data_IF_223192543616
#
_entry.id   IF_223192543616
#
_cell.length_a   1.000
_cell.length_b   1.000
_cell.length_c   1.000
_cell.angle_alpha   90.00
_cell.angle_beta   90.00
_cell.angle_gamma   90.00
#
_symmetry.space_group_name_H-M   'P 1'
#
loop_
_entity.id
_entity.type
_entity.pdbx_description
1 polymer ?
#
# COMPACT_ATOMS: atom_id res chain seq x y z
N UNK A 1 -19.76 9.39 0.62
CA UNK A 1 -20.64 10.72 1.74
C UNK A 1 -19.80 11.67 2.24
N UNK A 2 -18.72 11.77 1.94
CA UNK A 2 -18.18 12.55 2.37
C UNK A 2 -16.70 12.89 1.09
N UNK A 3 -16.74 13.42 0.36
CA UNK A 3 -15.66 13.97 -0.85
C UNK A 3 -14.93 14.85 -0.65
N UNK A 4 -14.27 14.81 0.64
CA UNK A 4 -12.80 15.75 0.81
C UNK A 4 -11.44 14.92 0.80
N UNK A 5 -10.69 15.55 0.35
CA UNK A 5 -8.91 14.93 0.78
C UNK A 5 -8.52 14.41 1.50
N UNK A 6 -8.75 14.89 2.80
CA UNK A 6 -8.66 14.45 3.78
C UNK A 6 -8.86 12.43 4.26
N UNK A 7 -9.89 12.05 3.36
CA UNK A 7 -10.54 10.46 3.00
C UNK A 7 -10.65 10.21 4.14
N UNK A 8 -9.39 8.99 4.43
CA UNK A 8 -9.81 8.17 5.47
C UNK A 8 -9.88 8.48 7.09
N UNK A 9 -8.96 9.80 7.35
CA UNK A 9 -8.89 10.94 7.96
C UNK A 9 -10.27 11.35 8.81
N UNK A 10 -11.01 11.64 7.53
CA UNK A 10 -12.28 12.69 7.67
C UNK A 10 -13.28 11.86 8.15
N UNK A 11 -13.49 10.54 7.51
CA UNK A 11 -14.02 9.37 7.55
C UNK A 11 -13.83 8.87 9.19
N UNK A 12 -12.63 9.35 9.63
CA UNK A 12 -12.73 8.64 11.08
C UNK A 12 -12.74 9.62 12.18
N UNK A 13 -12.55 11.04 11.70
CA UNK A 13 -13.03 12.41 12.38
C UNK A 13 -14.53 12.45 13.29
N UNK A 14 -15.69 12.04 11.81
CA UNK A 14 -16.59 11.97 12.39
C UNK A 14 -17.43 10.61 12.64
N UNK A 15 -16.58 9.42 12.69
CA UNK A 15 -16.83 8.38 13.35
C UNK A 15 -16.27 7.98 14.72
N UNK A 16 -14.87 8.63 14.80
CA UNK A 16 -14.25 8.00 16.25
C UNK A 16 -13.58 9.25 16.45
N UNK A 17 -13.41 10.31 16.18
CA UNK A 17 -12.96 11.51 16.48
C UNK A 17 -11.71 11.65 16.00
N UNK A 18 -11.21 13.03 16.60
CA UNK A 18 -10.03 13.05 16.21
C UNK A 18 -8.66 12.75 16.22
N UNK A 19 -8.23 12.03 17.63
CA UNK A 19 -7.39 11.02 18.05
C UNK A 19 -7.37 9.69 17.52
N UNK A 20 -8.13 9.14 17.23
CA UNK A 20 -8.53 7.79 15.83
C UNK A 20 -8.12 8.60 14.70
N UNK A 21 -8.40 9.26 13.88
CA UNK A 21 -8.44 10.31 13.02
C UNK A 21 -6.90 10.46 12.36
N UNK A 22 -5.96 10.99 13.47
CA UNK A 22 -4.89 11.23 13.36
C UNK A 22 -3.83 9.95 13.54
N UNK A 23 -4.43 8.72 14.30
CA UNK A 23 -3.93 7.74 15.01
C UNK A 23 -3.76 6.68 13.20
N UNK A 24 -4.96 6.66 12.99
CA UNK A 24 -5.24 6.16 11.46
C UNK A 24 -4.12 6.06 10.31
N UNK A 25 -3.94 7.98 10.03
CA UNK A 25 -3.60 8.57 9.06
C UNK A 25 -2.18 8.33 9.00
N UNK A 26 -1.45 9.07 10.57
CA UNK A 26 -0.09 8.39 10.34
C UNK A 26 0.40 7.26 10.80
N UNK A 27 -0.59 6.29 11.81
CA UNK A 27 -0.04 4.96 12.04
C UNK A 27 -0.09 4.44 10.55
N UNK A 28 -1.18 4.10 9.79
CA UNK A 28 -1.28 3.56 8.37
C UNK A 28 -0.94 3.88 7.38
N UNK A 29 -0.59 5.10 7.26
CA UNK A 29 -0.10 5.55 5.74
C UNK A 29 1.67 6.54 6.13
N UNK A 30 1.62 6.90 6.85
CA UNK A 30 2.76 7.78 7.30
C UNK A 30 3.76 7.06 7.42
N UNK A 31 3.59 6.04 8.95
CA UNK A 31 4.67 5.24 9.33
C UNK A 31 4.90 3.97 8.48
N UNK A 32 3.73 4.07 7.65
CA UNK A 32 4.25 3.01 6.26
C UNK A 32 5.29 3.22 5.99
N UNK A 33 5.75 4.58 5.57
CA UNK A 33 6.53 4.64 4.59
C UNK A 33 8.40 4.63 4.40
N UNK A 34 8.97 4.91 6.06
CA UNK A 34 9.74 4.59 6.47
C UNK A 34 10.36 2.91 6.37
N UNK A 35 9.32 2.65 6.30
CA UNK A 35 9.34 1.19 5.93
C UNK A 35 8.96 0.62 4.49
N UNK A 36 8.14 0.28 4.30
CA UNK A 36 7.92 -0.27 2.51
C UNK A 36 8.76 0.67 1.42
N UNK A 37 8.87 1.95 1.89
CA UNK A 37 9.38 2.71 0.55
C UNK A 37 11.23 2.22 0.67
N UNK A 38 11.82 2.33 1.27
CA UNK A 38 13.24 1.67 1.13
C UNK A 38 13.29 0.25 1.08
N UNK A 39 12.39 -0.54 1.44
CA UNK A 39 11.89 -2.12 1.54
C UNK A 39 12.24 -2.09 -0.27
N UNK A 40 11.23 -1.48 -0.64
CA UNK A 40 10.39 -1.59 -2.35
C UNK A 40 12.00 -1.16 -3.35
N UNK A 41 12.56 0.03 -2.62
CA UNK A 41 14.07 0.78 -3.23
C UNK A 41 15.08 -0.28 -3.59
N UNK A 42 15.49 -0.91 -1.93
CA UNK A 42 16.13 -1.94 -1.79
C UNK A 42 16.04 -3.19 -2.69
N UNK A 43 14.67 -3.85 -2.74
CA UNK A 43 14.46 -4.60 -3.55
C UNK A 43 14.77 -4.85 -5.54
N UNK A 44 14.48 -3.43 -5.53
CA UNK A 44 14.60 -2.86 -7.10
C UNK A 44 16.35 -3.10 -7.11
N UNK A 45 17.13 -2.16 -6.35
CA UNK A 45 18.37 -2.14 -6.58
C UNK A 45 19.15 -4.05 -6.44
N UNK A 46 18.33 -4.72 -5.66
CA UNK A 46 19.04 -6.20 -5.80
C UNK A 46 18.88 -6.70 -7.26
N UNK A 47 17.68 -7.24 -7.21
CA UNK A 47 17.10 -7.31 -8.49
C UNK A 47 18.06 -6.75 -9.74
N UNK A 48 18.08 -5.18 -10.06
CA UNK A 48 18.73 -4.96 -11.01
C UNK A 48 20.31 -4.92 -10.95
N UNK A 49 20.97 -5.26 -9.40
CA UNK A 49 22.49 -6.08 -9.30
C UNK A 49 22.76 -7.15 -9.49
N UNK A 50 21.04 -8.18 -9.52
CA UNK A 50 21.58 -9.48 -9.75
C UNK A 50 21.92 -9.95 -11.41
N UNK A 51 21.26 -8.53 -12.07
CA UNK A 51 21.29 -8.35 -13.39
C UNK A 51 21.77 -8.18 -14.31
N UNK A 52 22.75 -6.67 -13.80
CA UNK A 52 23.84 -5.98 -14.27
C UNK A 52 24.46 -5.61 -12.99
N UNK A 53 25.50 -6.58 -12.48
CA UNK A 53 25.97 -6.42 -11.28
C UNK A 53 26.92 -5.01 -11.46
N UNK A 54 26.78 -4.04 -10.46
CA UNK A 54 27.38 -2.51 -9.87
C UNK A 54 27.13 -1.69 -10.83
N UNK A 55 26.45 -1.57 -12.02
CA UNK A 55 26.02 -1.20 -12.85
C UNK A 55 24.94 0.25 -12.86
N UNK A 56 24.16 0.11 -11.94
CA UNK A 56 23.49 1.17 -11.09
C UNK A 56 23.28 1.65 -9.81
N UNK A 57 24.79 1.84 -9.12
CA UNK A 57 24.74 2.13 -7.70
C UNK A 57 23.99 2.86 -7.30
N UNK A 58 22.61 3.38 -6.44
CA UNK A 58 21.84 3.93 -5.61
C UNK A 58 20.54 4.24 -6.92
N UNK A 59 20.16 3.51 -7.50
CA UNK A 59 19.54 3.50 -8.43
C UNK A 59 17.59 3.72 -7.65
N UNK A 60 17.55 3.23 -6.08
CA UNK A 60 16.74 3.49 -5.66
C UNK A 60 16.42 4.98 -5.16
N UNK A 61 17.20 5.80 -4.77
CA UNK A 61 17.79 6.96 -4.69
C UNK A 61 17.60 7.56 -5.51
N UNK A 62 17.67 7.49 -6.89
CA UNK A 62 18.03 8.26 -8.03
C UNK A 62 16.23 8.38 -8.58
N UNK A 63 15.62 6.96 -7.94
CA UNK A 63 14.07 7.02 -8.64
C UNK A 63 13.11 7.71 -7.38
N UNK A 64 13.77 7.64 -5.96
CA UNK A 64 12.87 9.01 -4.95
C UNK A 64 13.03 10.03 -5.11
N UNK A 65 14.33 10.58 -5.93
CA UNK A 65 14.67 11.93 -6.09
C UNK A 65 13.50 12.32 -7.33
N UNK A 66 13.73 11.86 -8.75
CA UNK A 66 12.88 11.42 -9.82
C UNK A 66 11.41 11.66 -9.87
N UNK A 67 10.84 10.94 -9.17
CA UNK A 67 9.24 11.11 -8.59
C UNK A 67 8.25 11.67 -7.80
N UNK A 68 10.07 12.41 -6.25
CA UNK A 68 9.58 13.79 -5.32
C UNK A 68 9.54 14.59 -6.35
N UNK A 69 10.68 15.15 -7.28
CA UNK A 69 10.61 16.30 -8.04
C UNK A 69 9.51 16.28 -9.15
N UNK A 70 9.09 15.19 -9.75
CA UNK A 70 7.91 14.88 -10.58
C UNK A 70 6.88 15.30 -9.94
N UNK A 71 6.32 14.70 -8.34
CA UNK A 71 5.10 15.43 -7.58
C UNK A 71 5.12 16.84 -7.09
N UNK A 72 6.38 17.67 -7.10
CA UNK A 72 6.53 18.68 -6.85
C UNK A 72 5.89 19.60 -8.02
N UNK A 73 5.92 19.16 -9.25
CA UNK A 73 5.18 19.76 -10.45
C UNK A 73 4.22 19.64 -10.52
N UNK A 74 3.26 18.84 -10.03
CA UNK A 74 1.94 18.93 -9.36
C UNK A 74 1.48 17.77 -10.72
N UNK A 75 -0.17 17.56 -10.33
CA UNK A 75 -0.93 16.40 -10.50
C UNK A 75 -1.32 16.30 -12.13
N UNK A 76 -0.44 17.05 -12.89
CA UNK A 76 -0.71 16.77 -14.52
C UNK A 76 0.20 15.79 -14.89
N UNK A 77 1.25 16.14 -14.19
CA UNK A 77 2.93 14.87 -14.50
C UNK A 77 2.84 13.85 -14.03
N UNK A 78 1.89 14.19 -12.57
CA UNK A 78 2.22 12.98 -11.62
C UNK A 78 0.97 11.77 -12.67
N UNK A 79 0.16 12.41 -13.06
CA UNK A 79 -0.89 11.50 -13.73
C UNK A 79 -0.54 10.82 -15.07
N UNK A 80 0.03 11.52 -15.96
CA UNK A 80 0.73 11.17 -16.51
C UNK A 80 1.52 10.06 -16.79
N UNK A 81 2.44 10.50 -15.79
CA UNK A 81 3.61 9.32 -15.69
C UNK A 81 3.19 8.43 -15.52
N UNK A 82 2.24 8.58 -13.99
CA UNK A 82 1.75 6.96 -13.62
C UNK A 82 1.03 5.95 -14.85
N UNK A 83 0.34 6.69 -15.38
CA UNK A 83 -0.46 6.31 -16.71
C UNK A 83 0.40 5.54 -17.43
N UNK A 84 1.51 5.89 -17.80
CA UNK A 84 2.52 5.47 -18.36
C UNK A 84 3.32 4.33 -17.75
N UNK A 85 3.69 4.21 -16.62
CA UNK A 85 4.05 3.46 -15.80
C UNK A 85 3.50 1.90 -15.48
N UNK A 86 1.80 2.67 -14.94
CA UNK A 86 0.93 1.88 -14.64
C UNK A 86 0.96 0.73 -16.40
N UNK A 87 0.51 1.37 -17.30
CA UNK A 87 0.00 0.39 -18.36
C UNK A 87 1.39 -0.59 -18.84
N UNK A 88 2.55 -0.32 -18.53
CA UNK A 88 3.62 -0.41 -19.20
C UNK A 88 3.91 -2.31 -17.75
N UNK A 89 3.52 -1.82 -17.01
CA UNK A 89 3.53 -2.83 -15.70
C UNK A 89 2.83 -4.15 -16.01
N UNK A 90 1.11 -3.51 -16.37
CA UNK A 90 0.25 -4.36 -16.56
C UNK A 90 0.37 -4.73 -17.67
N UNK A 91 1.04 -4.63 -18.80
CA UNK A 91 1.39 -5.60 -20.45
C UNK A 91 2.39 -6.25 -19.88
N UNK A 92 3.35 -5.75 -19.23
CA UNK A 92 4.34 -6.86 -18.99
C UNK A 92 3.99 -8.22 -18.08
N UNK A 93 2.92 -8.19 -16.54
CA UNK A 93 3.01 -8.83 -16.07
C UNK A 93 1.44 -10.04 -16.56
N UNK A 94 0.96 -9.84 -17.70
CA UNK A 94 0.03 -9.53 -18.66
C UNK A 94 0.73 -10.81 -19.70
N UNK A 95 1.89 -10.28 -20.14
CA UNK A 95 2.73 -11.33 -21.11
C UNK A 95 3.23 -12.07 -20.29
N UNK A 96 3.96 -11.94 -19.21
CA UNK A 96 4.79 -12.85 -18.42
C UNK A 96 3.56 -14.45 -17.50
N UNK A 97 2.33 -14.29 -16.99
CA UNK A 97 1.33 -14.54 -16.61
C UNK A 97 0.78 -15.48 -18.47
N UNK A 98 0.30 -15.19 -19.26
CA UNK A 98 -0.04 -15.70 -20.63
C UNK A 98 1.33 -16.75 -21.37
N UNK A 99 2.84 -15.79 -20.99
CA UNK A 99 3.09 -16.72 -21.71
C UNK A 99 3.60 -18.18 -20.68
N UNK A 100 3.56 -18.04 -19.14
CA UNK A 100 3.93 -18.59 -18.46
C UNK A 100 2.44 -20.23 -17.95
N UNK A 101 1.46 -19.83 -18.84
CA UNK A 101 0.19 -20.40 -18.56
C UNK A 101 0.01 -20.87 -19.93
N UNK A 102 1.00 -20.33 -21.32
CA UNK A 102 0.37 -21.49 -22.45
C UNK A 102 1.69 -21.60 -23.32
N UNK A 103 2.85 -20.98 -22.21
CA UNK A 103 4.35 -21.85 -23.32
C UNK A 103 4.81 -23.08 -22.85
N UNK A 104 5.33 -23.82 -24.03
CA UNK A 104 5.42 -25.08 -24.44
C UNK A 104 6.51 -26.10 -23.67
N UNK A 105 6.62 -25.44 -22.75
CA UNK A 105 7.69 -25.80 -21.80
C UNK A 105 7.51 -25.97 -20.56
N UNK A 106 6.08 -25.76 -19.98
CA UNK A 106 5.36 -26.21 -18.92
C UNK A 106 5.67 -27.80 -18.67
N UNK A 107 6.37 -28.07 -17.57
CA UNK A 107 6.89 -29.31 -16.89
C UNK A 107 5.05 -29.74 -16.59
N UNK A 108 4.47 -31.20 -17.32
CA UNK A 108 3.51 -31.61 -16.92
C UNK A 108 2.73 -31.78 -15.41
N UNK A 109 3.48 -30.61 -14.14
CA UNK A 109 2.42 -30.59 -13.30
C UNK A 109 1.25 -30.56 -13.31
N UNK A 110 0.48 -31.39 -13.57
CA UNK A 110 -0.83 -31.73 -13.48
C UNK A 110 -1.31 -30.38 -12.60
N UNK A 111 -2.55 -30.10 -12.28
CA UNK A 111 -3.33 -30.00 -11.69
C UNK A 111 -3.80 -30.45 -10.53
N UNK A 112 -3.46 -31.69 -10.51
CA UNK A 112 -3.47 -32.60 -9.58
C UNK A 112 -2.04 -32.91 -8.25
N UNK A 113 -1.35 -31.88 -8.67
CA UNK A 113 -0.32 -31.59 -7.88
C UNK A 113 -0.14 -30.59 -6.88
N UNK A 114 -0.89 -29.51 -7.58
CA UNK A 114 -1.56 -27.95 -7.35
C UNK A 114 -2.35 -28.84 -5.72
N UNK A 115 -2.93 -29.75 -5.46
CA UNK A 115 -3.75 -30.41 -4.83
C UNK A 115 -3.07 -30.88 -4.05
N UNK A 116 -2.19 -30.92 -3.99
CA UNK A 116 -1.43 -31.95 -3.09
C UNK A 116 -0.39 -31.08 -2.03
N UNK A 117 -0.19 -29.70 -2.47
CA UNK A 117 0.65 -28.36 -1.72
C UNK A 117 0.00 -28.04 -0.81
N UNK A 118 -1.93 -28.64 -1.26
CA UNK A 118 -2.69 -27.82 0.24
C UNK A 118 -2.81 -28.51 1.35
N UNK A 119 -1.96 -29.38 1.76
CA UNK A 119 -1.58 -30.35 3.03
C UNK A 119 -0.83 -29.70 4.02
N UNK A 120 -0.39 -28.31 3.68
CA UNK A 120 0.02 -27.17 4.71
C UNK A 120 -0.95 -26.49 5.82
N UNK A 121 -0.25 -26.80 7.08
CA UNK A 121 -1.40 -26.52 8.72
C UNK A 121 -1.65 -25.05 8.18
N UNK A 122 -3.40 -25.14 8.61
CA UNK A 122 -3.85 -23.79 8.58
C UNK A 122 -3.09 -22.26 9.19
N UNK A 123 -2.32 -22.63 9.91
CA UNK A 123 -1.29 -21.83 11.10
C UNK A 123 -0.24 -21.20 9.65
N UNK A 124 0.38 -21.69 8.62
CA UNK A 124 1.06 -21.55 7.83
C UNK A 124 0.54 -20.27 6.87
N UNK A 125 -0.21 -21.19 6.53
CA UNK A 125 -1.57 -20.49 5.36
C UNK A 125 -1.91 -18.78 5.78
N UNK A 126 -2.17 -18.96 7.25
CA UNK A 126 -2.18 -17.41 7.94
C UNK A 126 -2.09 -16.43 8.11
N UNK A 127 -0.17 -17.22 8.38
CA UNK A 127 1.12 -16.45 8.92
C UNK A 127 1.63 -15.63 7.32
N UNK A 128 1.21 -16.14 6.16
CA UNK A 128 1.40 -15.65 4.61
C UNK A 128 0.29 -14.88 4.18
N UNK A 129 -0.69 -14.73 5.11
CA UNK A 129 -2.02 -13.69 4.69
C UNK A 129 -1.24 -12.44 4.38
N UNK A 130 -0.91 -11.92 5.44
CA UNK A 130 0.19 -10.65 5.72
C UNK A 130 0.45 -10.10 4.57
N UNK A 131 1.61 -10.87 3.96
CA UNK A 131 2.12 -10.37 2.35
C UNK A 131 1.20 -10.70 1.08
N UNK A 132 -0.18 -11.72 1.16
CA UNK A 132 -0.84 -12.00 -0.04
C UNK A 132 -1.72 -10.37 0.40
N UNK A 133 -2.30 -9.65 1.36
CA UNK A 133 -2.99 -8.83 1.60
C UNK A 133 -2.21 -7.59 1.50
N UNK A 134 -0.95 -7.50 1.56
CA UNK A 134 -0.09 -6.02 1.25
C UNK A 134 0.02 -6.34 -0.80
N UNK A 135 -0.41 -7.32 -1.38
CA UNK A 135 -0.50 -7.53 -2.64
C UNK A 135 -1.84 -6.94 -3.21
N UNK A 136 -2.76 -6.54 -2.23
CA UNK A 136 -3.86 -5.76 -2.41
C UNK A 136 -4.00 -4.32 -2.24
N UNK A 137 -2.98 -4.11 -1.20
CA UNK A 137 -3.05 -2.60 -0.69
C UNK A 137 -2.82 -1.19 -1.55
N UNK A 138 -3.45 -0.55 -1.59
CA UNK A 138 -3.18 0.98 -2.78
C UNK A 138 -4.86 1.31 -3.51
N UNK A 139 -5.52 0.37 -3.69
CA UNK A 139 -6.53 0.98 -4.31
C UNK A 139 -7.14 2.19 -3.61
N UNK A 140 -7.59 2.05 -2.07
CA UNK A 140 -7.91 3.46 -1.38
C UNK A 140 -6.58 4.79 -1.62
N UNK A 141 -6.27 4.35 -2.16
CA UNK A 141 -5.23 5.78 -2.46
C UNK A 141 -5.95 6.68 -3.88
N UNK A 142 -6.83 6.22 -4.58
CA UNK A 142 -8.05 7.06 -5.08
C UNK A 142 -8.74 7.96 -4.50
N UNK A 143 -8.83 8.11 -2.79
CA UNK A 143 -9.48 8.36 -2.01
C UNK A 143 -9.06 10.01 -1.70
N UNK A 144 -7.34 10.10 -1.68
CA UNK A 144 -6.96 11.38 -1.33
C UNK A 144 -7.04 12.17 -2.68
N UNK A 145 -7.18 11.77 -3.86
CA UNK A 145 -7.65 12.33 -5.67
C UNK A 145 -8.88 12.68 -5.18
N UNK A 146 -9.47 12.48 -4.38
CA UNK A 146 -11.35 12.54 -4.95
C UNK A 146 -11.46 14.25 -5.47
N UNK A 147 -11.10 15.07 -5.06
CA UNK A 147 -11.73 16.61 -5.42
C UNK A 147 -10.89 16.81 -6.74
N UNK A 148 -10.22 15.90 -7.41
CA UNK A 148 -9.54 15.60 -8.64
C UNK A 148 -9.98 15.02 -9.46
N UNK A 149 -11.24 13.74 -8.96
CA UNK A 149 -11.78 13.32 -10.02
C UNK A 149 -12.89 13.55 -10.80
N UNK A 150 -12.92 13.34 -11.53
CA UNK A 150 -14.45 13.82 -12.35
C UNK A 150 -15.95 12.57 -12.20
N UNK A 151 -16.55 12.81 -11.58
CA UNK A 151 -18.12 11.96 -11.04
C UNK A 151 -17.27 11.47 -9.72
N UNK A 152 -16.65 11.43 -8.84
CA UNK A 152 -15.88 10.72 -8.25
C UNK A 152 -17.28 9.38 -7.47
N UNK A 153 -18.27 9.91 -7.25
CA UNK A 153 -19.32 9.15 -6.29
C UNK A 153 -19.74 8.04 -7.39
N UNK A 154 -19.13 8.12 -8.53
CA UNK A 154 -19.35 7.06 -9.28
C UNK A 154 -18.03 6.12 -9.79
N UNK A 155 -17.64 7.35 -10.07
CA UNK A 155 -15.71 6.15 -10.69
C UNK A 155 -15.40 5.72 -9.47
N UNK A 156 -15.32 6.29 -8.37
CA UNK A 156 -14.41 5.85 -7.05
C UNK A 156 -14.63 4.32 -7.17
N UNK A 157 -16.05 3.81 -6.45
CA UNK A 157 -16.04 2.52 -6.58
C UNK A 157 -16.57 1.64 -7.37
N UNK A 158 -16.56 2.00 -8.58
CA UNK A 158 -16.46 1.05 -10.05
C UNK A 158 -14.71 1.06 -9.81
N UNK A 159 -14.17 2.06 -9.85
CA UNK A 159 -12.87 1.67 -10.11
C UNK A 159 -11.91 1.02 -9.31
N UNK A 160 -12.22 0.97 -7.53
CA UNK A 160 -11.88 -0.12 -7.00
C UNK A 160 -11.99 -1.45 -7.11
N UNK A 161 -13.74 -1.31 -7.55
CA UNK A 161 -13.93 -3.22 -7.74
C UNK A 161 -13.41 -3.38 -8.80
N UNK A 162 -13.05 -3.17 -9.91
CA UNK A 162 -12.60 -3.38 -11.12
C UNK A 162 -11.19 -3.35 -11.22
N UNK A 163 -10.29 -2.63 -10.58
CA UNK A 163 -8.61 -2.76 -9.95
C UNK A 163 -8.99 -4.09 -8.54
N UNK A 164 -9.53 -4.41 -8.16
CA UNK A 164 -9.52 -5.52 -7.24
C UNK A 164 -9.57 -6.36 -8.06
N UNK A 165 -10.94 -6.78 -9.24
CA UNK A 165 -10.96 -7.62 -9.96
C UNK A 165 -9.50 -8.31 -10.74
N UNK A 166 -8.90 -7.03 -11.29
CA UNK A 166 -7.94 -6.90 -11.94
C UNK A 166 -6.38 -7.55 -11.58
N UNK A 167 -6.29 -6.96 -10.30
CA UNK A 167 -5.36 -7.65 -9.17
C UNK A 167 -5.36 -9.35 -9.08
N UNK A 168 -6.81 -9.76 -8.61
CA UNK A 168 -7.06 -11.06 -8.85
C UNK A 168 -6.94 -11.65 -9.65
N UNK A 169 -7.04 -11.69 -11.26
CA UNK A 169 -7.07 -12.17 -12.16
C UNK A 169 -5.47 -12.00 -12.18
N UNK A 170 -4.63 -11.29 -12.14
CA UNK A 170 -3.28 -10.89 -12.54
C UNK A 170 -2.54 -11.94 -11.62
N UNK A 171 -2.34 -11.49 -10.62
CA UNK A 171 -1.77 -12.84 -9.40
C UNK A 171 -2.28 -13.85 -9.64
N UNK A 172 -3.11 -14.41 -9.54
CA UNK A 172 -3.89 -15.46 -10.15
C UNK A 172 -3.18 -16.03 -11.49
N UNK A 173 -3.57 -15.65 -12.52
CA UNK A 173 -2.56 -15.82 -14.27
C UNK A 173 -0.97 -16.11 -13.30
N UNK A 174 0.02 -15.37 -12.79
CA UNK A 174 1.04 -15.31 -12.71
C UNK A 174 1.14 -16.26 -11.30
N UNK A 175 0.44 -16.59 -10.24
CA UNK A 175 0.51 -17.59 -9.32
C UNK A 175 0.63 -19.10 -10.37
N UNK A 176 -0.64 -19.36 -10.64
CA UNK A 176 -0.36 -20.67 -11.77
C UNK A 176 0.40 -20.44 -13.13
N UNK A 177 0.95 -19.00 -13.57
CA UNK A 177 2.31 -19.62 -14.63
C UNK A 177 3.68 -20.19 -13.59
N UNK A 178 3.32 -20.09 -12.31
CA UNK A 178 4.64 -19.96 -11.84
C UNK A 178 4.86 -21.52 -11.32
N UNK A 179 3.68 -21.99 -10.81
CA UNK A 179 3.77 -23.36 -10.33
C UNK A 179 3.72 -24.35 -11.73
N UNK A 180 3.05 -23.67 -12.58
CA UNK A 180 3.44 -24.82 -13.95
C UNK A 180 4.92 -24.98 -14.54
N UNK A 181 5.85 -24.11 -14.11
CA UNK A 181 6.90 -23.86 -14.95
C UNK A 181 7.95 -23.88 -13.45
N UNK A 182 8.01 -24.45 -12.46
CA UNK A 182 8.67 -24.64 -11.31
C UNK A 182 7.86 -25.13 -10.36
N UNK A 183 8.90 -25.66 -9.77
CA UNK A 183 8.53 -26.89 -8.39
C UNK A 183 8.31 -25.94 -7.28
N UNK A 184 7.24 -26.67 -6.39
CA UNK A 184 6.96 -25.68 -5.41
C UNK A 184 8.41 -25.82 -4.66
N UNK A 185 8.67 -26.28 -4.16
CA UNK A 185 9.88 -26.65 -3.47
C UNK A 185 11.00 -25.54 -3.95
N UNK A 186 11.69 -25.73 -4.99
CA UNK A 186 12.27 -24.35 -5.44
C UNK A 186 11.63 -23.09 -5.66
N UNK A 187 10.12 -22.60 -5.59
CA UNK A 187 9.79 -21.51 -5.32
C UNK A 187 10.13 -21.16 -3.81
N UNK A 188 9.84 -22.36 -2.86
CA UNK A 188 10.13 -21.52 -1.62
C UNK A 188 10.85 -21.44 -0.69
N UNK A 189 11.95 -21.99 -1.52
CA UNK A 189 13.80 -22.42 -1.55
C UNK A 189 14.11 -20.62 -1.89
N UNK A 190 13.79 -20.19 -2.83
CA UNK A 190 13.91 -19.19 -3.53
C UNK A 190 13.91 -17.80 -2.83
N UNK A 191 14.69 -16.51 -2.51
CA UNK A 191 14.31 -16.01 -2.21
C UNK A 191 13.85 -14.41 -2.90
N UNK A 192 13.78 -14.66 -4.47
CA UNK A 192 13.63 -13.98 -5.79
C UNK A 192 12.80 -15.01 -6.70
N UNK A 193 11.52 -15.38 -6.10
CA UNK A 193 10.56 -16.29 -6.96
C UNK A 193 10.27 -16.18 -8.28
N UNK A 194 9.67 -14.56 -8.71
CA UNK A 194 9.86 -13.87 -9.31
C UNK A 194 11.06 -14.17 -11.10
N UNK A 195 12.14 -13.64 -10.17
CA UNK A 195 13.40 -13.83 -11.27
C UNK A 195 13.00 -15.23 -11.82
N UNK A 196 13.05 -16.46 -11.39
CA UNK A 196 13.17 -18.28 -11.71
C UNK A 196 11.73 -18.27 -12.67
N UNK A 197 10.79 -17.14 -12.42
CA UNK A 197 9.57 -17.70 -13.37
C UNK A 197 10.05 -16.42 -14.72
N UNK A 198 10.33 -15.73 -14.86
CA UNK A 198 10.95 -14.91 -15.91
C UNK A 198 12.04 -15.59 -16.43
N UNK A 199 12.88 -16.18 -15.47
CA UNK A 199 14.07 -16.80 -16.11
C UNK A 199 13.54 -18.11 -17.29
N UNK A 200 13.51 -19.06 -16.42
CA UNK A 200 12.02 -19.96 -17.38
C UNK A 200 11.75 -19.55 -18.39
N UNK A 201 10.81 -19.03 -18.80
CA UNK A 201 10.12 -18.19 -19.46
C UNK A 201 11.06 -17.65 -20.97
N UNK A 202 11.71 -16.52 -20.54
CA UNK A 202 12.46 -15.55 -21.38
C UNK A 202 13.86 -15.97 -21.55
N UNK A 203 14.50 -17.10 -21.06
CA UNK A 203 15.80 -17.14 -21.46
C UNK A 203 16.87 -15.98 -21.07
N UNK A 204 17.73 -16.00 -22.04
CA UNK A 204 18.48 -15.10 -22.17
C UNK A 204 17.81 -13.61 -22.22
N UNK A 205 16.33 -13.69 -22.16
CA UNK A 205 16.17 -12.12 -22.88
C UNK A 205 15.14 -11.95 -21.55
N UNK A 206 15.43 -13.20 -19.96
CA UNK A 206 14.93 -12.80 -19.17
C UNK A 206 15.54 -11.57 -17.85
N UNK A 207 16.43 -11.21 -18.37
CA UNK A 207 17.14 -9.90 -17.47
C UNK A 207 16.35 -8.75 -17.90
N UNK A 208 16.87 -8.51 -19.33
CA UNK A 208 15.46 -7.33 -19.45
C UNK A 208 14.52 -7.00 -19.23
N UNK A 209 13.63 -8.17 -19.46
CA UNK A 209 12.12 -8.41 -19.08
C UNK A 209 11.98 -7.96 -17.59
N UNK A 210 13.02 -8.30 -16.67
CA UNK A 210 12.79 -8.16 -15.05
C UNK A 210 13.21 -7.03 -14.83
N UNK A 211 14.38 -6.35 -15.08
CA UNK A 211 14.45 -5.05 -15.20
C UNK A 211 13.47 -3.88 -15.72
N UNK A 212 13.10 -4.05 -16.43
CA UNK A 212 11.56 -3.51 -16.89
C UNK A 212 10.54 -3.16 -16.28
N UNK A 213 10.29 -4.73 -15.72
CA UNK A 213 9.55 -5.15 -14.79
C UNK A 213 9.26 -4.38 -13.43
N UNK A 214 10.60 -4.48 -12.86
CA UNK A 214 11.17 -4.25 -11.89
C UNK A 214 11.15 -2.55 -11.26
N UNK A 215 11.90 -1.92 -12.24
CA UNK A 215 11.38 -0.73 -12.49
C UNK A 215 10.07 0.38 -12.59
N UNK A 216 9.25 -0.43 -13.41
CA UNK A 216 7.85 -0.09 -13.77
C UNK A 216 7.18 -0.45 -12.57
N UNK A 217 7.27 -1.70 -11.73
CA UNK A 217 6.86 -1.77 -10.56
C UNK A 217 7.03 -1.16 -9.09
N UNK A 218 8.34 -0.81 -9.20
CA UNK A 218 8.64 -0.29 -8.45
C UNK A 218 8.37 0.98 -8.27
N UNK A 219 8.33 2.04 -9.87
CA UNK A 219 7.98 3.95 -10.02
C UNK A 219 6.68 3.27 -9.83
N UNK A 220 5.58 2.69 -9.85
CA UNK A 220 4.69 2.43 -9.51
C UNK A 220 3.94 2.56 -7.98
N UNK A 221 4.35 2.16 -7.43
CA UNK A 221 4.46 2.67 -6.16
C UNK A 221 5.36 3.72 -5.50
N UNK A 222 6.47 3.99 -5.85
CA UNK A 222 6.77 5.03 -4.99
C UNK A 222 6.33 6.03 -5.69
N UNK A 223 5.48 6.64 -6.67
CA UNK A 223 5.18 7.65 -7.26
C UNK A 223 4.12 7.80 -6.85
N UNK A 224 3.36 6.90 -6.65
CA UNK A 224 1.51 6.89 -5.60
C UNK A 224 1.69 7.32 -4.43
N UNK A 225 2.70 6.99 -3.48
CA UNK A 225 3.13 7.30 -1.74
C UNK A 225 3.73 8.59 -1.93
N UNK A 226 4.15 8.84 -3.04
CA UNK A 226 4.36 10.68 -2.88
C UNK A 226 3.36 11.39 -3.52
N UNK A 227 2.83 10.94 -4.21
CA UNK A 227 1.64 11.96 -4.14
C UNK A 227 0.17 11.84 -3.56
N UNK A 228 0.15 10.42 -2.90
CA UNK A 228 -1.40 10.26 -2.45
C UNK A 228 -1.13 10.43 -0.71
N UNK A 229 0.29 10.30 0.03
CA UNK A 229 0.08 10.76 1.41
C UNK A 229 -0.04 12.13 1.88
N UNK A 230 0.91 12.41 1.15
CA UNK A 230 1.17 14.46 1.36
C UNK A 230 0.12 15.33 1.22
N UNK A 231 -1.31 14.61 0.23
CA UNK A 231 -2.47 14.71 0.29
C UNK A 231 -3.45 14.72 1.24
N UNK A 232 -2.98 13.16 2.29
CA UNK A 232 -3.62 13.26 3.42
C UNK A 232 -3.33 13.80 4.37
N UNK A 233 -1.96 14.22 4.55
CA UNK A 233 -1.59 14.88 5.15
C UNK A 233 -2.11 16.15 5.40
N UNK A 234 -2.42 17.38 3.98
CA UNK A 234 -3.01 18.71 3.45
C UNK A 234 -4.47 18.25 4.39
N UNK A 235 -4.98 17.19 4.32
CA UNK A 235 -6.39 16.87 4.61
C UNK A 235 -6.48 17.31 6.11
N UNK A 236 -5.73 16.42 6.65
CA UNK A 236 -5.12 16.54 8.30
C UNK A 236 -4.96 18.22 8.32
N UNK A 237 -4.07 18.78 7.70
CA UNK A 237 -3.71 19.86 8.63
C UNK A 237 -4.86 20.79 8.42
N UNK A 238 -5.93 20.96 7.08
CA UNK A 238 -6.87 21.64 6.93
C UNK A 238 -7.68 21.39 7.80
N UNK A 239 -7.97 20.36 8.35
CA UNK A 239 -8.98 19.98 9.73
C UNK A 239 -8.09 20.04 11.02
N UNK A 240 -6.81 21.01 10.79
CA UNK A 240 -6.45 20.99 12.30
C UNK A 240 -6.01 20.06 13.04
N UNK A 241 -5.89 18.95 12.37
CA UNK A 241 -5.59 17.84 13.35
C UNK A 241 -3.50 17.84 12.66
N UNK A 242 -2.97 18.42 12.00
CA UNK A 242 -1.64 18.54 12.07
C UNK A 242 -1.43 19.98 11.47
N UNK A 243 0.21 20.09 11.60
CA UNK A 243 1.01 21.54 11.91
C UNK A 243 0.30 22.65 10.46
N UNK A 244 -0.27 23.49 10.70
CA UNK A 244 -0.60 24.58 9.50
C UNK A 244 0.06 24.71 7.91
N UNK A 245 1.72 24.24 8.63
CA UNK A 245 2.50 24.09 7.22
C UNK A 245 1.89 22.93 5.68
N UNK A 246 1.70 21.83 7.18
CA UNK A 246 1.09 20.60 5.90
C UNK A 246 0.22 20.81 5.33
N UNK A 247 -0.90 22.03 5.60
CA UNK A 247 -1.94 22.47 4.66
C UNK A 247 -1.41 23.64 3.67
N UNK A 248 -0.59 23.90 3.57
CA UNK A 248 0.08 24.98 2.15
C UNK A 248 0.46 23.93 1.08
N UNK A 249 -0.68 24.82 0.08
CA UNK A 249 0.05 24.34 -1.44
C UNK A 249 1.00 25.49 -1.81
N UNK A 250 1.93 24.50 -2.66
CA UNK A 250 2.82 25.42 -3.20
C UNK A 250 2.52 26.76 -4.36
N UNK A 251 2.59 27.89 -4.92
CA UNK A 251 1.88 29.23 -5.27
C UNK A 251 1.69 28.21 -7.13
N UNK A 252 2.68 28.47 -7.36
CA UNK A 252 2.56 27.70 -8.74
C UNK A 252 1.99 26.51 -8.58
N UNK A 253 2.60 25.36 -8.57
CA UNK A 253 2.09 24.14 -8.56
C UNK A 253 1.23 23.47 -8.03
N UNK A 254 0.42 23.98 -7.27
CA UNK A 254 -0.57 23.53 -6.36
C UNK A 254 -0.32 22.29 -5.92
N UNK A 255 0.68 22.12 -5.68
CA UNK A 255 1.11 20.57 -5.04
C UNK A 255 1.60 21.15 -3.22
N UNK A 256 0.94 19.84 -3.03
CA UNK A 256 1.70 19.92 -0.82
C UNK A 256 2.45 19.37 -0.92
N UNK A 257 3.50 20.50 -1.22
CA UNK A 257 5.19 20.14 -1.34
C UNK A 257 5.91 20.14 0.51
N UNK A 258 5.32 20.69 1.19
CA UNK A 258 5.82 19.99 2.60
C UNK A 258 5.69 18.79 2.84
N UNK A 259 4.23 18.48 2.85
CA UNK A 259 4.59 16.85 2.91
C UNK A 259 5.07 16.40 1.90
N UNK A 260 5.23 16.28 0.67
CA UNK A 260 6.25 15.99 -0.45
C UNK A 260 7.69 15.71 -0.06
N UNK A 261 8.00 16.78 0.55
CA UNK A 261 9.41 16.97 1.04
C UNK A 261 9.56 16.28 2.31
N UNK A 262 8.73 15.94 3.31
CA UNK A 262 8.13 15.15 4.64
C UNK A 262 8.54 13.58 4.42
N UNK A 263 7.51 13.24 3.01
CA UNK A 263 7.90 11.56 2.51
C UNK A 263 8.81 11.61 2.21
N UNK A 264 9.50 12.29 1.30
CA UNK A 264 10.78 12.15 0.55
C UNK A 264 11.81 11.98 1.99
N UNK A 265 12.07 12.48 2.62
CA UNK A 265 12.87 12.37 3.96
C UNK A 265 12.79 11.15 4.50
N UNK A 266 11.19 11.18 5.35
CA UNK A 266 10.46 9.27 5.59
C UNK A 266 11.39 8.50 5.09
N UNK A 267 11.71 8.41 3.39
CA UNK A 267 11.55 7.53 3.00
C UNK A 267 13.08 7.37 2.52
N UNK A 268 14.05 8.60 2.43
CA UNK A 268 15.54 8.86 1.80
C UNK A 268 16.56 8.14 3.09
N UNK A 269 15.73 8.59 4.48
CA UNK A 269 17.11 8.68 5.72
C UNK A 269 17.08 7.02 6.00
N UNK A 270 16.01 5.83 5.63
CA UNK A 270 15.86 4.76 6.15
C UNK A 270 16.76 3.84 4.99
N UNK A 271 16.11 4.56 4.10
CA UNK A 271 16.80 4.23 2.73
C UNK A 271 18.67 3.91 2.50
N UNK A 272 19.06 5.38 2.85
CA UNK A 272 20.66 5.35 2.84
C UNK A 272 20.59 4.78 3.88
N UNK A 273 20.51 4.69 5.40
CA UNK A 273 21.07 4.10 6.46
C UNK A 273 20.87 2.33 6.37
N UNK A 274 20.15 2.05 5.59
CA UNK A 274 19.89 0.45 5.44
C UNK A 274 20.60 0.32 4.19
N UNK A 275 21.19 0.89 3.47
CA UNK A 275 21.68 0.72 2.15
C UNK A 275 22.59 -0.94 1.82
N UNK A 276 23.05 -1.02 3.10
CA UNK A 276 23.56 -2.81 3.23
C UNK A 276 23.08 -3.37 3.96
N UNK A 277 22.10 -3.40 4.38
CA UNK A 277 20.94 -4.60 5.01
C UNK A 277 20.46 -5.12 4.70
N UNK A 278 20.60 -5.93 3.70
CA UNK A 278 19.23 -6.92 2.44
C UNK A 278 18.64 -7.75 3.30
N UNK A 279 19.27 -7.94 4.71
CA UNK A 279 18.28 -9.41 5.36
C UNK A 279 17.17 -8.59 6.15
N UNK A 280 16.86 -7.36 6.07
CA UNK A 280 15.81 -6.36 6.80
C UNK A 280 14.37 -6.29 6.05
N UNK A 281 14.25 -6.33 4.81
CA UNK A 281 13.29 -5.87 3.51
C UNK A 281 12.06 -6.79 4.13
N UNK A 282 12.20 -7.90 4.09
CA UNK A 282 11.12 -8.57 4.73
C UNK A 282 10.55 -8.42 5.92
N UNK A 283 11.03 -8.09 7.03
CA UNK A 283 10.78 -7.56 8.34
C UNK A 283 10.34 -6.10 8.20
N UNK A 284 10.90 -5.57 7.16
CA UNK A 284 10.36 -3.97 6.64
C UNK A 284 8.61 -4.09 5.80
N UNK A 285 8.69 -4.58 5.18
CA UNK A 285 7.26 -5.20 4.23
C UNK A 285 6.53 -5.70 5.40
N UNK A 286 6.12 -6.42 6.44
CA UNK A 286 5.88 -7.35 7.24
C UNK A 286 5.31 -6.15 7.98
N UNK A 287 5.88 -5.31 8.75
CA UNK A 287 5.50 -4.16 9.90
C UNK A 287 5.00 -3.49 8.97
N UNK A 288 5.10 -2.84 7.65
CA UNK A 288 4.56 -1.63 7.02
C UNK A 288 2.67 -1.99 6.51
N UNK A 289 2.77 -3.50 6.24
CA UNK A 289 1.65 -4.37 5.89
C UNK A 289 1.09 -4.51 7.25
N UNK A 290 1.38 -4.29 8.63
CA UNK A 290 1.48 -4.81 9.36
C UNK A 290 -0.07 -3.19 9.84
N UNK A 291 1.36 -2.27 10.31
CA UNK A 291 0.11 -0.97 10.49
C UNK A 291 -0.97 -0.66 9.49
N UNK A 292 -0.59 -0.79 7.92
CA UNK A 292 -1.86 -0.88 7.47
C UNK A 292 -2.85 -1.53 6.97
N UNK A 293 -3.04 -2.68 7.49
CA UNK A 293 -3.96 -3.43 8.49
C UNK A 293 -5.08 -2.98 9.37
N UNK A 294 -3.87 -2.24 10.17
CA UNK A 294 -4.51 -1.46 11.39
C UNK A 294 -5.48 -0.34 10.87
N UNK A 295 -5.26 0.59 10.21
CA UNK A 295 -5.67 1.41 9.42
C UNK A 295 -7.16 0.58 8.35
N UNK A 296 -7.26 -0.27 7.80
CA UNK A 296 -8.19 -1.36 7.46
C UNK A 296 -9.57 -1.24 7.96
N UNK A 297 -8.79 -2.37 9.36
CA UNK A 297 -9.77 -2.39 10.74
C UNK A 297 -10.84 -1.26 10.59
N UNK A 298 -9.71 0.03 11.34
CA UNK A 298 -10.63 1.19 11.20
C UNK A 298 -11.48 1.39 10.36
N UNK A 299 -11.15 1.21 8.98
CA UNK A 299 -12.11 1.72 7.97
C UNK A 299 -13.30 1.23 8.00
N UNK A 300 -13.37 -0.72 8.23
CA UNK A 300 -14.63 -1.46 8.45
C UNK A 300 -15.38 -1.05 9.43
N UNK A 301 -14.57 -0.39 10.97
CA UNK A 301 -15.21 0.01 12.04
C UNK A 301 -16.22 1.44 11.61
N UNK A 302 -15.19 2.37 10.61
CA UNK A 302 -16.06 3.61 10.39
C UNK A 302 -17.08 3.56 9.31
N UNK A 303 -17.26 2.49 8.34
CA UNK A 303 -18.66 1.86 7.99
C UNK A 303 -19.49 1.63 8.87
N UNK A 304 -19.03 0.49 9.73
CA UNK A 304 -20.32 0.28 11.27
C UNK A 304 -20.90 1.27 11.34
N UNK A 305 -20.12 1.89 12.19
CA UNK A 305 -20.68 3.15 13.22
C UNK A 305 -21.12 4.20 12.20
N UNK A 306 -20.48 5.15 10.80
CA UNK A 306 -21.03 5.77 10.45
C UNK A 306 -22.60 5.74 9.70
N UNK A 307 -22.62 4.43 9.38
CA UNK A 307 -24.14 3.92 8.84
C UNK A 307 -25.61 3.60 10.10
N UNK A 308 -24.58 3.18 11.42
CA UNK A 308 -25.65 3.70 12.58
C UNK A 308 -25.87 5.02 12.82
N UNK A 309 -25.15 5.81 12.76
CA UNK A 309 -24.82 7.48 13.50
C UNK A 309 -26.06 7.71 12.61
N UNK A 310 -25.71 8.07 11.14
CA UNK A 310 -26.25 8.87 10.24
C UNK A 310 -26.93 7.77 9.29
N UNK A 311 -27.98 6.92 9.49
CA UNK A 311 -28.50 5.99 9.05
C UNK A 311 -29.32 6.80 7.35
N UNK A 312 -30.32 7.89 7.34
CA UNK A 312 -30.64 8.95 6.17
C UNK A 312 -29.62 9.63 5.03
N UNK A 313 -28.51 9.38 5.54
CA UNK A 313 -27.36 10.06 5.03
C UNK A 313 -27.37 9.26 3.25
N UNK A 314 -27.26 10.12 1.98
CA UNK A 314 -26.92 9.36 1.30
C UNK A 314 -25.85 8.81 0.51
N UNK A 315 -26.16 7.54 -0.04
CA UNK A 315 -25.03 6.48 -0.07
C UNK A 315 -25.28 6.18 -1.68
N UNK A 316 -24.30 7.11 -2.80
CA UNK A 316 -24.64 6.76 -4.28
C UNK A 316 -23.99 4.82 -4.02
N UNK A 317 -23.07 5.05 -3.18
CA UNK A 317 -22.34 2.82 -3.25
C UNK A 317 -22.62 2.53 -1.55
N UNK A 318 -23.49 0.91 -1.67
CA UNK A 318 -23.61 0.62 -0.37
C UNK A 318 -23.29 -0.93 -0.58
N UNK A 319 -22.25 -1.03 0.42
CA UNK A 319 -21.44 -2.17 0.52
C UNK A 319 -22.78 -3.44 0.63
N UNK A 320 -23.12 -4.15 -0.72
CA UNK A 320 -24.18 -5.69 -0.08
C UNK A 320 -23.13 -6.49 0.82
N UNK A 321 -24.33 -6.96 1.31
CA UNK A 321 -24.47 -8.31 2.72
C UNK A 321 -23.83 -7.46 3.82
N UNK A 322 -24.11 -5.80 4.36
CA UNK A 322 -23.97 -5.44 4.79
C UNK A 322 -24.47 -6.00 6.10
N UNK A 323 -23.86 -6.29 7.70
CA UNK A 323 -22.19 -6.09 8.04
C UNK A 323 -21.34 -7.22 7.69
N UNK A 324 -21.43 -8.35 7.31
CA UNK A 324 -20.48 -9.03 7.09
C UNK A 324 -19.34 -9.12 6.40
N UNK A 325 -19.38 -8.24 5.27
CA UNK A 325 -17.95 -7.91 4.67
C UNK A 325 -16.81 -7.07 6.05
N UNK A 326 -17.97 -6.18 6.54
CA UNK A 326 -16.85 -5.25 7.58
C UNK A 326 -16.37 -6.31 8.53
N UNK A 327 -17.21 -7.56 9.48
CA UNK A 327 -16.74 -8.41 10.37
C UNK A 327 -15.74 -9.34 9.84
N UNK A 328 -16.18 -9.98 8.36
CA UNK A 328 -15.40 -10.89 8.11
C UNK A 328 -14.13 -10.00 7.59
N UNK A 329 -13.60 -8.60 7.28
CA UNK A 329 -12.64 -8.03 6.96
C UNK A 329 -11.88 -7.76 8.45
N UNK A 330 -12.24 -7.25 9.34
CA UNK A 330 -12.02 -6.54 10.81
C UNK A 330 -11.42 -8.11 11.43
N UNK A 331 -12.16 -9.62 10.65
CA UNK A 331 -11.75 -10.76 11.67
C UNK A 331 -10.63 -11.09 10.70
N UNK A 332 -10.39 -11.26 9.54
CA UNK A 332 -9.57 -11.53 8.71
C UNK A 332 -8.04 -10.68 9.05
N UNK A 333 -8.85 -9.43 8.94
CA UNK A 333 -7.05 -8.84 9.47
C UNK A 333 -6.63 -9.11 10.76
N UNK A 334 -7.39 -8.63 11.67
CA UNK A 334 -6.94 -9.57 12.90
C UNK A 334 -5.88 -10.82 13.16
N UNK A 335 -6.83 -11.74 12.75
CA UNK A 335 -5.86 -12.79 12.25
C UNK A 335 -4.37 -12.88 11.73
N UNK A 336 -4.72 -12.24 10.57
CA UNK A 336 -3.14 -11.86 9.59
C UNK A 336 -2.35 -11.36 10.98
N UNK A 337 -2.36 -9.98 11.11
CA UNK A 337 -1.82 -9.79 12.29
C UNK A 337 -1.32 -9.89 12.92
N UNK A 338 -2.48 -11.25 13.95
CA UNK A 338 -1.73 -12.47 14.46
C UNK A 338 -1.11 -13.36 14.52
N UNK A 339 -0.90 -13.64 12.92
CA UNK A 339 -0.21 -15.17 12.37
C UNK A 339 1.07 -13.93 11.37
N UNK A 340 1.57 -13.22 11.60
CA UNK A 340 2.20 -11.77 10.89
C UNK A 340 3.52 -12.23 10.13
N UNK A 341 3.81 -13.50 10.31
CA UNK A 341 5.34 -14.17 9.65
C UNK A 341 5.11 -15.96 10.56
N UNK A 342 5.88 -16.49 9.53
CA UNK A 342 5.81 -18.20 10.09
C UNK A 342 7.35 -17.80 11.10
N UNK A 343 8.15 -17.13 11.10
CA UNK A 343 9.47 -16.66 12.05
C UNK A 343 8.84 -15.53 13.11
N UNK A 344 9.09 -16.43 14.44
CA UNK A 344 8.60 -16.12 15.98
C UNK A 344 9.50 -14.96 15.94
N UNK A 345 10.87 -15.09 15.58
CA UNK A 345 11.58 -14.18 15.59
C UNK A 345 11.57 -12.70 14.86
N UNK A 346 10.83 -12.63 13.54
CA UNK A 346 10.56 -11.58 12.73
C UNK A 346 8.83 -11.39 13.09
N UNK A 347 8.15 -11.89 13.66
CA UNK A 347 6.82 -11.96 13.98
C UNK A 347 6.84 -10.82 15.26
N UNK A 348 8.31 -10.89 16.61
CA UNK A 348 8.14 -10.37 17.53
C UNK A 348 8.46 -8.84 17.15
N UNK A 349 9.34 -9.20 16.60
CA UNK A 349 10.29 -7.78 15.85
C UNK A 349 9.07 -6.74 15.09
N UNK A 350 8.24 -7.32 14.46
CA UNK A 350 6.91 -6.62 13.55
C UNK A 350 6.65 -6.16 15.10
N UNK A 351 6.15 -6.83 16.02
CA UNK A 351 5.38 -6.67 16.86
C UNK A 351 5.39 -5.54 17.84
N UNK A 352 7.00 -5.45 18.04
CA UNK A 352 7.75 -4.75 18.88
C UNK A 352 7.71 -2.94 17.79
N UNK A 353 7.96 -3.14 16.33
CA UNK A 353 7.63 -2.13 15.92
C UNK A 353 6.56 -1.31 15.46
N UNK A 354 5.64 -2.43 15.56
CA UNK A 354 4.05 -1.77 16.08
C UNK A 354 4.25 -1.41 16.87
N UNK A 355 4.23 -1.69 17.81
CA UNK A 355 4.05 -1.24 19.39
C UNK A 355 4.44 -0.03 19.72
N UNK A 356 5.59 0.44 19.56
CA UNK A 356 6.70 1.32 19.09
C UNK A 356 5.98 2.70 18.10
N UNK A 357 5.84 2.44 17.38
CA UNK A 357 5.10 3.31 16.09
C UNK A 357 3.51 3.75 16.75
N UNK A 358 2.88 2.90 16.86
CA UNK A 358 1.52 3.38 16.99
C UNK A 358 1.65 4.06 18.95
N UNK A 359 2.21 3.89 19.76
CA UNK A 359 2.18 4.42 20.79
C UNK A 359 3.24 5.91 20.79
N UNK A 360 4.19 6.23 19.92
CA UNK A 360 4.64 7.59 19.35
C UNK A 360 3.28 8.16 18.84
N UNK A 361 2.85 7.81 18.03
CA UNK A 361 1.57 8.28 17.48
C UNK A 361 0.97 8.73 17.77
N UNK A 362 0.13 7.78 18.70
CA UNK A 362 -0.51 7.57 19.83
C UNK A 362 -0.36 8.92 20.79
N UNK A 363 0.68 9.07 21.33
CA UNK A 363 1.37 10.13 22.43
C UNK A 363 1.32 11.75 21.66
N UNK A 364 1.77 11.34 20.20
CA UNK A 364 1.09 12.71 19.13
C UNK A 364 0.23 12.66 19.34
N UNK A 365 -0.63 12.14 18.74
CA UNK A 365 -2.05 12.77 18.87
C UNK A 365 -2.63 13.15 19.91
N UNK A 366 -2.85 12.69 21.17
CA UNK A 366 -2.74 12.86 21.94
C UNK A 366 -2.80 14.29 22.79
N UNK A 367 -1.58 14.78 22.85
CA UNK A 367 -0.86 15.58 22.83
C UNK A 367 -1.56 16.94 22.11
N UNK A 368 -1.64 16.35 20.88
CA UNK A 368 -1.98 17.51 19.73
C UNK A 368 -3.80 17.26 19.77
N UNK A 369 -4.44 16.41 20.07
CA UNK A 369 -5.36 16.92 20.45
C UNK A 369 -6.03 17.89 21.18
N UNK A 370 -5.72 17.16 22.98
CA UNK A 370 -6.30 17.68 23.96
C UNK A 370 -5.67 18.90 24.21
N UNK A 371 -4.33 19.61 23.62
CA UNK A 371 -3.70 21.00 24.02
C UNK A 371 -3.75 21.57 22.67
N UNK A 372 -3.51 21.48 21.33
CA UNK A 372 -3.68 22.02 20.24
C UNK A 372 -5.43 22.59 20.27
N UNK A 373 -5.79 21.32 19.43
CA UNK A 373 -7.43 21.48 19.02
C UNK A 373 -8.25 21.88 20.33
N UNK A 374 -7.74 21.34 21.72
CA UNK A 374 -8.79 21.60 22.77
C UNK A 374 -10.16 20.73 22.58
N UNK A 375 -10.04 19.68 21.63
CA UNK A 375 -11.41 18.80 21.95
C UNK A 375 -11.06 17.39 23.07
N UNK A 376 -12.05 16.77 23.01
CA UNK A 376 -11.97 15.33 23.50
C UNK A 376 -11.41 14.56 22.24
N UNK A 377 -10.97 13.72 22.94
CA UNK A 377 -9.88 12.46 22.55
C UNK A 377 -11.15 11.80 21.22
N UNK A 378 -12.28 11.57 21.63
CA UNK A 378 -12.66 10.40 20.52
C UNK A 378 -13.91 11.13 20.70
N UNK A 379 -14.31 12.77 20.63
CA UNK A 379 -15.13 13.53 20.51
C UNK A 379 -15.21 13.59 19.10
N UNK A 380 -16.45 13.12 18.26
CA UNK A 380 -17.01 12.87 17.08
C UNK A 380 -17.25 14.33 16.34
N UNK A 381 -16.34 14.67 15.19
CA UNK A 381 -17.02 15.83 14.57
C UNK A 381 -18.31 15.87 14.42
N UNK A 382 -18.86 16.71 13.79
CA UNK A 382 -20.06 16.89 13.52
C UNK A 382 -19.97 16.56 12.08
N UNK A 383 -20.73 16.04 10.97
CA UNK A 383 -20.46 15.91 9.63
C UNK A 383 -20.87 17.00 8.86
N UNK A 384 -21.77 17.84 9.42
CA UNK A 384 -21.99 19.41 8.81
C UNK A 384 -20.90 19.98 8.43
N UNK A 385 -19.67 20.35 9.86
CA UNK A 385 -19.18 20.72 10.07
C UNK A 385 -17.76 20.27 8.76
N UNK A 386 -17.58 18.51 8.85
CA UNK A 386 -16.75 17.91 8.20
C UNK A 386 -16.97 18.29 6.63
N UNK A 387 -18.19 18.89 6.35
CA UNK A 387 -18.81 19.16 4.82
C UNK A 387 -18.51 20.28 4.32
N UNK A 388 -18.33 21.32 5.06
CA UNK A 388 -18.31 22.33 5.13
C UNK A 388 -16.13 22.85 4.86
N UNK A 389 -15.77 22.77 5.76
CA UNK A 389 -14.29 22.17 5.06
C UNK A 389 -13.69 22.29 3.83
#
# INVERSE_FOLDING_TARGET
MMPKAGGMGTYTAVSAGHFISIGVVLGGYVAVVPFSSPAELLLLEKIVDLVYPGSFPHLGLALLLLFTVLNLLGIDIFSSVQNLVVYTLLVALLVIGITGVTGVQANEMGISEIGRGLTTSGGTVLSLMVLALWSFAGLEFMCPFIEETKNPQKNLPRTMLLGAVMLLLVYGLLAIAALRNISPDTLAESETPHWLLVESLFGKSAGFVMVVFAITATSCVTNTVIAGIPRMMYGLARQGQLPAIFGRLHPRWKSPWYGIVAVFLLACVPLVLLAGAKDFILLMLISAATFWLVAYIVAHINVIILRKRYPGFARPFRTPLYPLPQVLGILGMGLAIWYNSPSEEVSKQVYVNSVLMFALISGYAFFWVRFKMKKGLLEAEPIDEALSE
#
